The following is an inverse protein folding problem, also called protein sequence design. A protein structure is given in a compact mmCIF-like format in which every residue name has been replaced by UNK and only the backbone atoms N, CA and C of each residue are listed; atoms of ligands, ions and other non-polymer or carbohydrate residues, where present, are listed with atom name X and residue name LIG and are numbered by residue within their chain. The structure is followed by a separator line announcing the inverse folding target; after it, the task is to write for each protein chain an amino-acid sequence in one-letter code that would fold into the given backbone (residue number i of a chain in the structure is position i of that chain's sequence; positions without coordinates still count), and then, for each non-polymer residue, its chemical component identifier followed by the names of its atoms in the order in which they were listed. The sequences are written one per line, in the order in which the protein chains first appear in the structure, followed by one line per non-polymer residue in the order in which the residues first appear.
data_IF_322343157867
#
_entry.id   IF_322343157867
#
_cell.length_a   1.000
_cell.length_b   1.000
_cell.length_c   1.000
_cell.angle_alpha   90.00
_cell.angle_beta   90.00
_cell.angle_gamma   90.00
#
_symmetry.space_group_name_H-M   'P 1'
#
loop_
_entity.id
_entity.type
_entity.pdbx_description
1 polymer ?
#
# COMPACT_ATOMS: atom_id res chain seq x y z
N UNK A 1 50.79 -37.74 37.86
CA UNK A 1 49.59 -38.15 37.48
C UNK A 1 49.34 -38.22 36.56
N UNK A 2 48.75 -39.62 35.88
CA UNK A 2 47.85 -39.32 34.43
C UNK A 2 45.97 -39.05 34.33
N UNK A 3 46.11 -38.56 33.66
CA UNK A 3 44.42 -38.77 33.06
C UNK A 3 44.44 -39.34 31.43
N UNK A 4 43.65 -40.20 31.63
CA UNK A 4 43.15 -40.96 30.49
C UNK A 4 42.63 -40.66 29.82
N UNK A 5 42.30 -40.51 27.97
CA UNK A 5 41.80 -40.42 27.27
C UNK A 5 40.82 -41.59 27.13
N UNK A 6 40.10 -41.33 26.95
CA UNK A 6 38.75 -42.15 26.45
C UNK A 6 37.17 -41.82 26.67
N UNK A 7 36.94 -41.04 26.13
CA UNK A 7 35.12 -41.65 25.48
C UNK A 7 34.32 -40.59 24.55
N UNK A 8 35.11 -40.59 23.76
CA UNK A 8 34.00 -39.11 22.39
C UNK A 8 33.37 -40.69 21.60
N UNK A 9 31.94 -41.12 22.11
CA UNK A 9 31.19 -41.86 20.98
C UNK A 9 29.98 -41.05 20.97
N UNK A 10 29.87 -40.30 19.89
CA UNK A 10 28.71 -40.96 19.07
C UNK A 10 27.62 -40.42 19.56
N UNK A 11 26.85 -38.94 19.43
CA UNK A 11 26.04 -38.90 19.08
C UNK A 11 25.76 -37.16 17.62
N UNK A 12 25.53 -37.51 16.79
CA UNK A 12 25.28 -37.35 15.28
C UNK A 12 23.76 -36.55 15.86
N UNK A 13 23.73 -35.64 16.67
CA UNK A 13 21.87 -35.10 16.72
C UNK A 13 21.89 -34.81 15.33
N UNK A 14 21.17 -35.46 14.52
CA UNK A 14 20.52 -34.69 13.35
C UNK A 14 19.76 -33.58 13.71
N UNK A 15 20.30 -32.23 13.65
CA UNK A 15 19.66 -31.56 13.09
C UNK A 15 18.39 -30.99 12.45
N UNK A 16 17.49 -31.62 12.50
CA UNK A 16 16.34 -31.83 11.57
C UNK A 16 15.99 -30.47 11.47
N UNK A 17 16.30 -29.68 10.40
CA UNK A 17 16.02 -28.58 9.56
C UNK A 17 14.12 -28.77 9.59
N UNK A 18 13.33 -28.79 10.68
CA UNK A 18 12.08 -28.38 10.28
C UNK A 18 12.03 -27.34 9.20
N UNK A 19 11.65 -27.26 8.07
CA UNK A 19 11.38 -26.19 7.04
C UNK A 19 10.14 -26.56 7.57
N UNK A 20 10.10 -25.14 8.34
CA UNK A 20 8.28 -24.58 8.83
C UNK A 20 7.60 -24.40 7.22
N UNK A 21 7.49 -25.14 6.30
CA UNK A 21 6.89 -24.94 5.02
C UNK A 21 5.27 -25.03 6.43
N UNK A 22 5.03 -24.10 6.95
CA UNK A 22 3.38 -23.91 7.77
C UNK A 22 2.75 -23.47 6.61
N UNK A 23 1.35 -24.85 6.39
CA UNK A 23 0.22 -24.95 5.78
C UNK A 23 -0.65 -23.93 6.73
N UNK A 24 -0.07 -22.75 5.43
CA UNK A 24 -1.27 -21.84 5.99
C UNK A 24 -2.49 -21.94 5.39
N UNK A 25 -2.92 -23.13 4.88
CA UNK A 25 -4.22 -23.33 3.90
C UNK A 25 -4.57 -24.58 4.90
N UNK A 26 -4.87 -24.96 6.17
CA UNK A 26 -5.89 -25.89 6.09
C UNK A 26 -7.21 -25.57 6.34
N UNK A 27 -7.62 -25.79 4.58
CA UNK A 27 -8.99 -25.74 3.64
C UNK A 27 -9.62 -26.97 4.29
N UNK A 28 -11.32 -26.57 4.37
CA UNK A 28 -11.68 -28.02 4.21
C UNK A 28 -11.85 -28.57 3.17
N UNK A 29 -11.85 -29.72 2.70
CA UNK A 29 -11.73 -30.46 1.92
C UNK A 29 -12.58 -30.14 0.21
N UNK A 30 -13.48 -30.07 0.64
CA UNK A 30 -14.66 -29.36 -0.46
C UNK A 30 -14.59 -28.14 -1.49
N UNK A 31 -14.32 -27.29 -0.50
CA UNK A 31 -14.02 -25.77 -0.89
C UNK A 31 -12.69 -25.57 -1.32
N UNK A 32 -11.40 -26.33 -0.74
CA UNK A 32 -10.24 -26.19 -1.23
C UNK A 32 -9.90 -26.15 -3.11
N UNK A 33 -11.04 -27.14 -3.50
CA UNK A 33 -10.75 -27.15 -5.14
C UNK A 33 -11.69 -26.20 -5.68
N UNK A 34 -12.25 -25.28 -5.40
CA UNK A 34 -12.60 -23.93 -6.09
C UNK A 34 -12.04 -23.26 -6.93
N UNK A 35 -12.02 -23.26 -8.32
CA UNK A 35 -11.30 -23.12 -9.38
C UNK A 35 -11.98 -21.35 -9.57
N UNK A 36 -10.96 -20.60 -10.34
CA UNK A 36 -11.37 -19.30 -10.99
C UNK A 36 -12.34 -19.53 -12.15
N UNK A 37 -13.51 -19.05 -12.22
CA UNK A 37 -14.88 -19.72 -13.24
C UNK A 37 -14.94 -18.57 -14.28
N UNK A 38 -14.73 -17.15 -13.75
CA UNK A 38 -14.16 -15.93 -14.66
C UNK A 38 -13.83 -14.68 -13.99
N UNK A 39 -13.54 -13.78 -14.72
CA UNK A 39 -13.15 -12.42 -14.08
C UNK A 39 -13.81 -11.40 -15.50
N UNK A 40 -13.90 -10.57 -14.38
CA UNK A 40 -14.54 -9.51 -15.04
C UNK A 40 -14.36 -8.07 -14.29
N UNK A 41 -13.75 -6.87 -15.73
CA UNK A 41 -13.27 -5.47 -15.57
C UNK A 41 -14.32 -4.65 -15.70
N UNK A 42 -14.07 -3.75 -14.60
CA UNK A 42 -15.03 -2.57 -14.73
C UNK A 42 -14.03 -1.21 -14.61
N UNK A 43 -14.25 -0.37 -15.84
CA UNK A 43 -12.89 0.38 -15.61
C UNK A 43 -13.99 1.99 -15.29
N UNK A 44 -12.93 2.94 -14.33
CA UNK A 44 -13.99 3.87 -14.32
C UNK A 44 -12.72 4.84 -14.25
N UNK A 45 -13.04 5.56 -15.49
CA UNK A 45 -12.39 7.18 -15.53
C UNK A 45 -12.12 8.34 -14.32
N UNK A 46 -10.85 8.60 -14.00
CA UNK A 46 -10.92 9.88 -13.24
C UNK A 46 -10.24 10.91 -13.71
N UNK A 47 -11.17 11.97 -13.94
CA UNK A 47 -10.69 13.01 -14.88
C UNK A 47 -9.46 14.41 -13.43
N UNK A 48 -9.88 14.08 -12.36
CA UNK A 48 -9.16 15.31 -11.84
C UNK A 48 -7.69 14.76 -12.01
N UNK A 49 -6.50 16.43 -12.03
CA UNK A 49 -5.23 16.25 -12.14
C UNK A 49 -4.50 16.15 -11.03
N UNK A 50 -3.73 15.22 -11.02
CA UNK A 50 -2.36 15.41 -9.86
C UNK A 50 -1.42 15.80 -10.49
N UNK A 51 -0.36 16.55 -9.47
CA UNK A 51 0.64 17.12 -9.53
C UNK A 51 1.47 16.07 -9.05
N UNK A 52 3.01 16.08 -9.20
CA UNK A 52 4.09 15.39 -8.89
C UNK A 52 5.16 16.38 -9.02
N UNK A 53 6.31 15.99 -8.39
CA UNK A 53 7.92 16.40 -8.70
C UNK A 53 8.01 15.82 -10.32
N UNK A 54 7.68 15.23 -10.72
CA UNK A 54 8.39 14.30 -11.89
C UNK A 54 7.48 14.29 -13.28
N UNK A 55 6.24 14.49 -13.06
CA UNK A 55 5.13 14.39 -13.82
C UNK A 55 3.48 14.82 -13.17
N UNK A 56 2.94 15.19 -14.08
CA UNK A 56 1.44 15.63 -14.02
C UNK A 56 0.35 14.14 -14.50
N UNK A 57 -0.22 13.79 -13.54
CA UNK A 57 -1.70 13.17 -14.38
C UNK A 57 -2.81 13.49 -13.99
N UNK A 58 -3.34 13.61 -15.67
CA UNK A 58 -4.54 14.25 -15.90
C UNK A 58 -5.45 13.36 -15.84
N UNK A 59 -5.46 12.28 -16.65
CA UNK A 59 -6.89 11.18 -16.67
C UNK A 59 -5.93 9.57 -15.82
N UNK A 60 -6.95 9.11 -14.98
CA UNK A 60 -6.66 8.25 -14.94
C UNK A 60 -7.33 7.09 -15.19
N UNK A 61 -7.28 5.58 -15.94
CA UNK A 61 -7.95 4.48 -15.47
C UNK A 61 -8.33 3.45 -14.10
N UNK A 62 -8.77 3.76 -13.47
CA UNK A 62 -9.02 2.95 -12.41
C UNK A 62 -10.08 0.93 -12.86
N UNK A 63 -9.44 0.07 -12.48
CA UNK A 63 -10.04 -1.13 -13.21
C UNK A 63 -10.54 -1.47 -11.73
N UNK A 64 -11.53 -1.73 -11.54
CA UNK A 64 -12.47 -3.23 -10.19
C UNK A 64 -12.13 -4.16 -10.99
N UNK A 65 -11.46 -4.91 -10.32
CA UNK A 65 -11.36 -6.49 -10.68
C UNK A 65 -12.24 -7.33 -10.18
N UNK A 66 -13.18 -8.13 -10.66
CA UNK A 66 -14.11 -8.95 -10.03
C UNK A 66 -13.56 -10.75 -10.36
N UNK A 67 -13.21 -11.48 -9.34
CA UNK A 67 -12.51 -12.65 -9.77
C UNK A 67 -13.95 -13.89 -9.48
N UNK A 68 -14.10 -14.65 -9.59
CA UNK A 68 -15.29 -15.49 -9.18
C UNK A 68 -14.71 -17.04 -9.21
N UNK A 69 -14.85 -17.53 -7.77
CA UNK A 69 -15.15 -19.13 -8.06
C UNK A 69 -15.95 -19.79 -6.93
N UNK A 70 -16.71 -20.58 -7.92
CA UNK A 70 -18.58 -20.91 -7.22
C UNK A 70 -19.32 -20.25 -6.97
N UNK A 71 -19.55 -19.97 -5.61
CA UNK A 71 -20.07 -18.63 -5.37
C UNK A 71 -19.60 -17.59 -4.69
N UNK A 72 -18.66 -17.78 -4.85
CA UNK A 72 -17.71 -16.76 -3.69
C UNK A 72 -17.08 -15.53 -5.20
N UNK A 73 -17.62 -14.15 -4.72
CA UNK A 73 -16.45 -13.27 -5.62
C UNK A 73 -15.34 -12.61 -4.85
N UNK A 74 -14.21 -12.14 -5.63
CA UNK A 74 -13.19 -11.66 -4.63
C UNK A 74 -13.27 -10.51 -5.73
N UNK A 75 -12.92 -9.22 -4.68
CA UNK A 75 -12.69 -7.97 -5.33
C UNK A 75 -11.47 -7.28 -4.99
N UNK A 76 -10.87 -6.29 -6.15
CA UNK A 76 -9.96 -6.08 -6.27
C UNK A 76 -9.62 -4.61 -6.61
N UNK A 77 -8.20 -3.45 -7.29
CA UNK A 77 -8.75 -2.53 -8.30
C UNK A 77 -7.05 -2.33 -8.24
N UNK A 78 -6.95 -2.07 -9.66
CA UNK A 78 -5.53 -1.28 -9.82
C UNK A 78 -6.02 -0.25 -10.74
N UNK A 79 -4.68 0.69 -10.50
CA UNK A 79 -4.42 1.94 -11.63
C UNK A 79 -3.96 1.34 -12.60
N UNK A 80 -4.96 1.24 -13.29
CA UNK A 80 -4.28 0.47 -14.70
C UNK A 80 -3.47 1.09 -15.93
N UNK A 81 -4.39 2.71 -15.75
CA UNK A 81 -3.71 3.51 -17.27
C UNK A 81 -3.62 4.91 -16.63
N UNK A 82 -2.68 6.02 -16.84
CA UNK A 82 -2.41 7.46 -16.98
C UNK A 82 -2.41 8.11 -18.05
N UNK A 83 -3.30 9.12 -18.60
CA UNK A 83 -2.94 10.17 -19.54
C UNK A 83 -3.03 9.86 -20.67
N UNK A 84 -3.80 8.43 -21.15
CA UNK A 84 -3.92 7.69 -22.36
C UNK A 84 -5.36 7.41 -22.21
N UNK A 85 -5.96 8.08 -23.00
CA UNK A 85 -7.98 8.21 -23.38
C UNK A 85 -8.48 7.03 -24.09
N UNK A 86 -6.95 6.34 -24.83
CA UNK A 86 -7.31 5.59 -25.82
C UNK A 86 -7.20 4.22 -25.03
N UNK A 87 -7.41 3.72 -23.94
CA UNK A 87 -7.28 2.86 -23.40
C UNK A 87 -7.97 1.41 -23.29
N UNK A 88 -7.00 0.59 -23.67
CA UNK A 88 -8.24 -0.90 -23.99
C UNK A 88 -7.85 -2.07 -22.81
N UNK A 89 -8.72 -1.53 -22.02
CA UNK A 89 -8.97 -2.56 -20.64
C UNK A 89 -9.02 -4.33 -20.85
N UNK A 90 -9.31 -4.40 -22.12
CA UNK A 90 -9.11 -5.85 -22.60
C UNK A 90 -8.14 -6.32 -22.87
N UNK A 91 -7.46 -5.65 -23.72
CA UNK A 91 -5.83 -6.07 -23.89
C UNK A 91 -5.12 -5.94 -22.55
N UNK A 92 -5.24 -4.78 -21.91
CA UNK A 92 -4.53 -4.35 -20.76
C UNK A 92 -5.02 -5.85 -19.69
N UNK A 93 -5.66 -6.59 -19.58
CA UNK A 93 -6.40 -7.33 -18.56
C UNK A 93 -6.31 -8.87 -19.09
N UNK A 94 -5.86 -9.09 -20.11
CA UNK A 94 -5.60 -10.24 -20.69
C UNK A 94 -4.38 -11.20 -19.80
N UNK A 95 -3.57 -10.46 -18.80
CA UNK A 95 -2.64 -11.72 -18.23
C UNK A 95 -3.60 -12.64 -17.52
N UNK A 96 -4.55 -11.74 -17.13
CA UNK A 96 -5.48 -12.46 -15.81
C UNK A 96 -6.14 -14.02 -16.82
N UNK A 97 -6.08 -13.62 -17.88
CA UNK A 97 -6.61 -15.19 -18.81
C UNK A 97 -6.01 -16.66 -18.47
N UNK A 98 -4.62 -16.10 -17.67
CA UNK A 98 -3.73 -17.25 -17.07
C UNK A 98 -4.26 -17.72 -16.39
N UNK A 99 -5.17 -17.68 -15.12
CA UNK A 99 -5.64 -17.80 -14.01
C UNK A 99 -6.93 -18.22 -14.61
N UNK A 100 -7.56 -18.66 -15.66
CA UNK A 100 -8.93 -19.73 -15.82
C UNK A 100 -8.81 -21.09 -15.74
N UNK A 101 -9.68 -21.43 -14.97
CA UNK A 101 -9.73 -22.79 -14.35
C UNK A 101 -8.69 -23.12 -13.40
N UNK A 102 -8.00 -22.30 -12.76
CA UNK A 102 -6.96 -22.80 -11.36
C UNK A 102 -7.91 -23.11 -10.74
N UNK A 103 -7.31 -23.71 -9.59
CA UNK A 103 -7.93 -23.72 -8.58
C UNK A 103 -7.03 -22.84 -7.20
N UNK A 104 -7.67 -22.20 -6.97
CA UNK A 104 -7.57 -20.51 -5.73
C UNK A 104 -6.09 -20.65 -5.39
N UNK A 105 -5.90 -22.33 -4.62
CA UNK A 105 -4.25 -21.94 -4.26
C UNK A 105 -3.42 -21.64 -5.19
N UNK A 106 -3.35 -22.67 -6.34
CA UNK A 106 -2.77 -22.67 -7.45
C UNK A 106 -2.49 -21.48 -7.94
N UNK A 107 -3.51 -20.53 -8.33
CA UNK A 107 -3.53 -19.04 -8.48
C UNK A 107 -2.74 -18.44 -8.28
N UNK A 108 -2.57 -18.06 -6.46
CA UNK A 108 -2.21 -17.49 -5.56
C UNK A 108 -0.87 -17.65 -6.09
N UNK A 109 -0.46 -19.40 -5.65
CA UNK A 109 1.29 -19.65 -6.25
C UNK A 109 1.33 -18.61 -7.93
N UNK A 110 1.15 -19.51 -8.99
CA UNK A 110 1.15 -18.59 -10.01
C UNK A 110 1.35 -17.48 -10.18
N UNK A 111 0.75 -16.15 -9.65
CA UNK A 111 0.48 -14.87 -9.24
C UNK A 111 2.15 -15.11 -8.60
N UNK A 112 2.32 -15.09 -7.44
CA UNK A 112 3.87 -15.19 -7.18
C UNK A 112 5.16 -15.21 -7.58
N UNK A 113 4.89 -16.89 -8.53
CA UNK A 113 6.12 -17.24 -9.57
C UNK A 113 6.47 -16.53 -10.48
N UNK A 114 4.85 -15.93 -10.95
CA UNK A 114 5.03 -14.83 -12.25
C UNK A 114 5.93 -13.19 -11.91
N UNK A 115 5.45 -12.87 -10.66
CA UNK A 115 6.15 -11.86 -9.92
C UNK A 115 8.25 -12.25 -9.95
N UNK A 116 8.10 -12.84 -9.15
CA UNK A 116 9.39 -13.25 -8.62
C UNK A 116 10.43 -13.85 -10.44
N UNK A 117 9.74 -14.53 -10.92
CA UNK A 117 9.96 -14.56 -12.52
C UNK A 117 10.02 -13.11 -13.34
N UNK A 118 9.60 -12.07 -12.83
CA UNK A 118 10.04 -11.12 -13.57
C UNK A 118 8.53 -10.91 -14.43
N UNK A 119 8.06 -11.81 -14.86
CA UNK A 119 6.87 -11.84 -15.92
C UNK A 119 5.63 -11.09 -15.89
N UNK A 120 5.57 -10.97 -14.30
CA UNK A 120 4.64 -10.28 -14.04
C UNK A 120 5.24 -8.99 -13.04
N UNK A 121 4.88 -7.46 -13.29
CA UNK A 121 5.17 -6.52 -12.20
C UNK A 121 4.23 -6.39 -10.94
N UNK A 122 4.33 -5.58 -10.21
CA UNK A 122 4.02 -5.56 -8.82
C UNK A 122 2.38 -5.25 -9.24
N UNK A 123 1.88 -4.13 -10.16
CA UNK A 123 0.58 -3.68 -10.48
C UNK A 123 -0.26 -4.73 -11.07
N UNK A 124 0.29 -5.86 -11.59
CA UNK A 124 -0.30 -6.94 -12.20
C UNK A 124 -0.41 -7.85 -11.33
N UNK A 125 0.33 -7.87 -10.64
CA UNK A 125 0.71 -9.07 -9.14
C UNK A 125 -0.95 -8.66 -8.49
N UNK A 126 -0.32 -7.60 -7.62
CA UNK A 126 -1.46 -7.23 -6.30
C UNK A 126 -3.26 -7.41 -6.37
N UNK A 127 -3.41 -7.02 -7.11
CA UNK A 127 -4.71 -6.56 -7.91
C UNK A 127 -5.01 -8.39 -8.27
N UNK A 128 -4.42 -9.24 -8.44
CA UNK A 128 -5.14 -10.14 -8.60
C UNK A 128 -4.81 -11.34 -7.21
N UNK A 129 -3.86 -10.83 -6.40
CA UNK A 129 -3.62 -11.56 -5.59
C UNK A 129 -4.51 -10.57 -4.02
N UNK A 130 -5.28 -9.58 -4.44
CA UNK A 130 -6.08 -9.00 -3.43
C UNK A 130 -7.60 -9.47 -4.11
N UNK A 131 -7.64 -10.07 -5.08
CA UNK A 131 -9.33 -11.01 -5.41
C UNK A 131 -8.58 -12.28 -4.85
N UNK A 132 -8.06 -12.83 -5.25
CA UNK A 132 -7.92 -14.26 -4.73
C UNK A 132 -8.15 -14.53 -2.92
N UNK A 133 -7.09 -13.04 -2.08
CA UNK A 133 -7.22 -13.40 -0.75
C UNK A 133 -8.65 -13.45 -0.13
N UNK A 134 -9.53 -12.32 -1.17
CA UNK A 134 -10.98 -12.05 -0.74
C UNK A 134 -11.55 -13.23 -1.01
N UNK A 135 -11.80 -14.05 -2.15
CA UNK A 135 -12.08 -15.33 -1.99
C UNK A 135 -11.62 -16.50 -0.97
N UNK A 136 -10.41 -16.30 -0.59
CA UNK A 136 -9.58 -17.19 0.22
C UNK A 136 -10.62 -17.23 1.72
N UNK A 137 -10.71 -15.91 2.09
CA UNK A 137 -11.04 -15.53 3.43
C UNK A 137 -12.44 -16.05 3.72
N UNK A 138 -13.45 -15.38 2.04
CA UNK A 138 -15.09 -16.00 2.06
C UNK A 138 -14.85 -17.36 2.22
N UNK A 139 -14.35 -18.57 1.59
CA UNK A 139 -13.93 -20.16 1.70
C UNK A 139 -13.72 -20.68 2.36
N UNK A 140 -12.85 -19.94 3.61
CA UNK A 140 -12.25 -20.09 5.24
C UNK A 140 -13.35 -19.70 6.09
N UNK A 141 -14.26 -18.75 5.67
CA UNK A 141 -15.32 -18.03 6.56
C UNK A 141 -14.32 -16.94 7.71
N UNK A 142 -13.54 -16.47 7.38
CA UNK A 142 -12.56 -15.89 8.13
C UNK A 142 -12.37 -14.56 7.48
N UNK A 143 -11.88 -13.40 8.38
CA UNK A 143 -11.86 -12.12 7.77
C UNK A 143 -10.02 -12.23 7.11
N UNK A 144 -9.62 -11.54 5.75
CA UNK A 144 -8.44 -11.57 5.66
C UNK A 144 -7.37 -11.47 6.67
N UNK A 145 -7.43 -10.51 7.43
CA UNK A 145 -6.51 -9.84 8.29
C UNK A 145 -5.70 -11.26 9.31
N UNK A 146 -7.06 -11.83 9.40
CA UNK A 146 -6.57 -13.25 10.47
C UNK A 146 -5.95 -14.27 9.71
N UNK A 147 -6.29 -14.29 8.05
CA UNK A 147 -5.17 -15.52 7.29
C UNK A 147 -3.87 -14.78 7.52
N UNK A 148 -3.72 -13.92 7.92
CA UNK A 148 -1.49 -13.28 7.85
C UNK A 148 -2.08 -13.40 8.89
N UNK A 149 -2.08 -13.93 10.89
CA UNK A 149 -2.17 -13.78 11.98
C UNK A 149 -1.40 -12.33 12.31
N UNK A 150 -2.79 -11.25 11.94
CA UNK A 150 -2.60 -10.24 12.57
C UNK A 150 -3.42 -9.66 13.43
N UNK A 151 -3.49 -9.50 14.68
CA UNK A 151 -3.93 -9.20 15.99
C UNK A 151 -4.77 -8.28 16.18
N UNK A 152 -3.50 -7.22 15.73
CA UNK A 152 -4.32 -5.53 15.93
C UNK A 152 -5.47 -5.32 15.40
N UNK A 153 -6.49 -4.47 15.94
CA UNK A 153 -7.97 -3.37 15.79
C UNK A 153 -7.81 -2.41 16.21
N UNK A 154 -7.02 -1.68 17.06
CA UNK A 154 -6.69 -0.18 16.80
C UNK A 154 -6.57 0.71 15.62
N UNK A 155 -7.68 1.65 15.70
CA UNK A 155 -8.25 2.66 14.51
C UNK A 155 -6.92 3.29 14.44
N UNK A 156 -6.79 3.41 12.84
CA UNK A 156 -5.46 3.79 12.61
C UNK A 156 -6.01 5.34 12.23
N UNK A 157 -4.72 6.51 12.57
CA UNK A 157 -4.90 7.91 11.90
C UNK A 157 -5.39 7.52 10.01
N UNK A 158 -6.42 8.17 9.45
CA UNK A 158 -6.26 8.47 8.01
C UNK A 158 -5.26 9.76 7.23
N UNK A 159 -4.79 9.29 6.48
CA UNK A 159 -3.56 10.24 6.16
C UNK A 159 -4.33 11.32 4.79
N UNK A 160 -4.43 12.21 4.38
CA UNK A 160 -4.70 13.56 3.58
C UNK A 160 -3.67 13.74 2.84
N UNK A 161 -3.52 13.72 1.59
CA UNK A 161 -2.53 14.11 0.99
C UNK A 161 -2.71 15.43 -0.50
N UNK A 162 -2.01 16.10 -0.20
CA UNK A 162 -2.56 17.69 -0.59
C UNK A 162 -1.48 17.90 -2.19
N UNK A 163 -1.80 18.09 -3.25
CA UNK A 163 -0.61 17.44 -4.29
C UNK A 163 -1.14 18.79 -5.44
N UNK A 164 -1.58 19.74 -4.53
CA UNK A 164 -1.21 21.24 -4.89
C UNK A 164 0.20 21.87 -4.97
N UNK A 165 0.73 22.65 -6.41
CA UNK A 165 1.81 23.29 -6.40
C UNK A 165 1.52 24.85 -6.09
N UNK A 166 0.56 25.05 -6.20
CA UNK A 166 -0.47 26.77 -5.68
C UNK A 166 -0.39 26.88 -4.56
N UNK A 167 -0.69 27.60 -3.81
CA UNK A 167 -0.96 28.10 -1.99
C UNK A 167 -2.06 28.08 -2.13
N UNK A 168 -3.02 28.50 -3.14
CA UNK A 168 -4.05 29.17 -2.38
C UNK A 168 -5.34 27.61 -2.60
N UNK A 169 -4.84 26.80 -4.12
CA UNK A 169 -4.89 25.67 -4.61
C UNK A 169 -4.91 24.78 -3.09
N UNK A 170 -3.87 24.51 -2.73
CA UNK A 170 -3.42 24.13 -1.78
C UNK A 170 -4.54 23.93 -0.40
N UNK A 171 -4.76 24.97 0.09
CA UNK A 171 -5.74 25.75 1.08
C UNK A 171 -6.97 25.01 0.79
N UNK A 172 -7.34 25.44 -0.10
CA UNK A 172 -8.82 24.67 -1.19
C UNK A 172 -8.69 22.72 -0.89
N UNK A 173 -7.37 22.18 -0.86
CA UNK A 173 -7.22 20.60 -0.36
C UNK A 173 -7.24 20.76 0.76
N UNK A 174 -6.63 21.58 1.96
CA UNK A 174 -6.80 21.42 3.14
C UNK A 174 -7.88 22.06 3.79
N UNK A 175 -8.68 23.07 3.18
CA UNK A 175 -10.32 22.51 3.54
C UNK A 175 -11.06 21.58 3.31
N UNK A 176 -11.20 20.52 1.98
CA UNK A 176 -11.69 19.40 2.09
C UNK A 176 -11.02 18.41 3.00
N UNK A 177 -9.37 18.14 3.44
CA UNK A 177 -9.43 17.56 4.60
C UNK A 177 -10.19 17.68 5.81
N UNK A 178 -10.10 19.45 6.25
CA UNK A 178 -10.69 19.68 7.48
C UNK A 178 -12.38 19.02 7.67
N UNK A 179 -12.82 19.37 6.27
CA UNK A 179 -14.37 19.27 6.22
C UNK A 179 -14.49 17.33 6.28
N UNK A 180 -13.88 16.75 5.91
CA UNK A 180 -13.52 15.08 6.34
C UNK A 180 -12.99 14.78 7.81
N UNK A 181 -12.43 15.70 8.57
CA UNK A 181 -11.81 15.28 9.41
C UNK A 181 -10.11 14.18 9.63
N UNK A 182 -9.46 14.71 8.16
CA UNK A 182 -8.72 14.18 8.06
C UNK A 182 -7.30 15.29 8.32
N UNK A 183 -7.25 15.77 9.45
CA UNK A 183 -6.68 16.93 9.54
C UNK A 183 -5.36 16.26 10.81
N UNK A 184 -5.29 15.24 11.12
CA UNK A 184 -3.90 14.58 12.45
C UNK A 184 -2.43 14.28 11.50
N UNK A 185 -2.96 14.18 10.33
CA UNK A 185 -2.12 13.44 9.28
C UNK A 185 -2.08 14.30 8.43
N UNK A 186 -1.02 15.12 7.54
CA UNK A 186 -1.42 15.30 6.35
C UNK A 186 0.24 15.73 5.82
N UNK A 187 0.20 14.89 4.25
CA UNK A 187 1.17 14.43 3.29
C UNK A 187 1.22 16.43 2.07
N UNK A 188 1.88 16.43 2.10
CA UNK A 188 2.08 17.70 0.64
C UNK A 188 2.98 16.73 0.06
N UNK A 189 2.52 17.36 -1.01
CA UNK A 189 3.84 17.02 -2.79
C UNK A 189 4.61 17.99 -2.57
N UNK A 190 5.81 17.73 -2.50
CA UNK A 190 6.86 18.61 -2.68
C UNK A 190 7.72 18.82 -4.15
N UNK A 191 7.83 19.67 -4.96
CA UNK A 191 8.13 19.65 -6.39
C UNK A 191 9.83 19.48 -6.53
N UNK A 192 10.63 19.98 -5.59
CA UNK A 192 12.36 19.83 -5.52
C UNK A 192 12.60 21.59 -5.74
N UNK A 193 11.62 22.45 -5.55
CA UNK A 193 11.57 23.73 -5.54
C UNK A 193 11.84 24.42 -4.55
N UNK A 194 12.61 24.63 -3.59
CA UNK A 194 12.82 25.45 -2.72
C UNK A 194 11.87 26.63 -2.06
N UNK A 195 11.74 27.42 -2.85
CA UNK A 195 10.57 28.75 -2.61
C UNK A 195 9.23 28.18 -2.41
N UNK A 196 8.88 27.25 -3.67
CA UNK A 196 7.56 26.87 -3.80
C UNK A 196 7.38 25.70 -2.35
N UNK A 197 7.88 24.83 -2.29
CA UNK A 197 7.88 23.84 -1.07
C UNK A 197 7.97 24.44 0.13
N UNK A 198 8.88 25.31 0.63
CA UNK A 198 9.04 26.25 1.99
C UNK A 198 7.59 27.13 1.81
N UNK A 199 7.14 28.07 0.79
CA UNK A 199 5.53 28.36 0.56
C UNK A 199 4.37 27.43 1.09
N UNK A 200 4.40 26.47 0.43
CA UNK A 200 3.58 25.11 1.09
C UNK A 200 3.67 24.82 2.14
N UNK A 201 4.64 25.06 2.69
CA UNK A 201 4.95 24.25 3.94
C UNK A 201 4.23 25.45 5.08
N UNK A 202 4.90 26.30 5.10
CA UNK A 202 4.46 27.13 6.03
C UNK A 202 2.92 27.59 5.85
N UNK A 203 2.18 27.98 4.47
CA UNK A 203 0.95 28.00 4.49
C UNK A 203 0.04 27.01 4.77
N UNK A 204 0.60 25.90 5.10
CA UNK A 204 -0.10 24.39 5.79
C UNK A 204 -0.50 24.16 6.84
N UNK A 205 0.99 24.33 7.79
CA UNK A 205 1.03 24.47 8.98
C UNK A 205 0.20 25.22 9.21
N UNK A 206 0.08 26.85 9.07
CA UNK A 206 -0.41 27.83 9.67
C UNK A 206 -1.82 27.40 9.72
N UNK A 207 -2.28 26.93 8.36
CA UNK A 207 -3.66 26.62 8.38
C UNK A 207 -4.17 25.08 9.52
N UNK A 208 -3.12 24.16 9.57
CA UNK A 208 -3.36 22.73 10.45
C UNK A 208 -2.87 23.37 11.73
N UNK A 209 -2.41 24.11 12.28
CA UNK A 209 -1.29 24.32 13.23
C UNK A 209 -0.73 23.07 14.10
N UNK A 210 -0.38 23.30 14.93
CA UNK A 210 0.84 22.41 15.75
C UNK A 210 0.55 21.15 15.81
N UNK A 211 -0.55 20.68 16.29
CA UNK A 211 -0.81 19.40 16.75
C UNK A 211 -0.96 18.30 15.46
N UNK A 212 -0.97 18.75 14.07
CA UNK A 212 -1.21 18.34 12.77
C UNK A 212 0.13 17.60 12.68
N UNK A 213 0.26 15.91 12.61
CA UNK A 213 1.62 16.03 11.86
C UNK A 213 1.67 16.21 10.18
N UNK A 214 2.34 16.85 10.15
CA UNK A 214 2.63 17.54 9.01
C UNK A 214 3.81 16.98 8.13
N UNK A 215 3.84 15.90 6.77
CA UNK A 215 4.83 15.43 6.49
C UNK A 215 4.72 15.87 4.77
N UNK A 216 6.08 15.60 4.19
CA UNK A 216 6.18 15.68 2.99
C UNK A 216 6.19 14.57 1.95
N UNK A 217 6.19 14.61 0.55
CA UNK A 217 6.91 13.35 -0.23
C UNK A 217 7.39 14.13 -1.78
N UNK A 218 8.67 14.17 -1.60
CA UNK A 218 9.42 15.11 -2.66
C UNK A 218 9.64 13.81 -3.82
N UNK A 219 8.92 12.37 -4.10
CA UNK A 219 9.23 11.72 -4.81
C UNK A 219 10.87 11.43 -5.58
N UNK A 220 11.72 11.85 -4.76
CA UNK A 220 13.25 12.46 -4.99
C UNK A 220 13.26 13.37 -6.02
N UNK A 221 12.32 14.85 -5.76
CA UNK A 221 12.29 15.65 -6.23
C UNK A 221 13.59 16.50 -6.10
N UNK A 222 14.93 16.49 -4.90
CA UNK A 222 15.56 17.38 -4.83
C UNK A 222 16.90 16.24 -5.50
N UNK A 223 17.12 16.58 -6.72
CA UNK A 223 17.83 16.34 -8.00
C UNK A 223 19.62 16.78 -7.90
N UNK A 224 19.38 18.43 -6.93
CA UNK A 224 20.87 18.97 -7.01
C UNK A 224 20.91 19.09 -6.20
N UNK A 225 21.94 17.86 -5.64
CA UNK A 225 22.88 18.23 -4.57
C UNK A 225 23.78 17.75 -4.87
N UNK A 226 25.30 18.14 -4.76
CA UNK A 226 26.52 17.79 -4.75
C UNK A 226 27.27 17.11 -3.20
N UNK A 227 26.60 17.68 -2.18
CA UNK A 227 27.10 17.06 -1.10
C UNK A 227 26.21 17.11 -0.38
N UNK A 228 26.04 15.66 0.68
CA UNK A 228 24.60 15.31 1.77
C UNK A 228 24.37 16.29 2.42
N UNK A 229 25.73 17.03 2.52
CA UNK A 229 25.14 18.23 3.77
C UNK A 229 24.08 19.53 3.48
N UNK A 230 24.49 19.27 1.86
CA UNK A 230 22.96 20.25 1.11
C UNK A 230 21.85 19.74 1.34
N UNK A 231 21.47 18.60 0.85
CA UNK A 231 20.24 17.97 1.34
C UNK A 231 19.89 17.89 2.59
N UNK A 232 21.08 18.14 3.67
CA UNK A 232 20.75 17.98 5.42
C UNK A 232 19.84 19.33 5.73
N UNK A 233 20.48 20.48 4.92
CA UNK A 233 20.34 21.48 5.21
C UNK A 233 18.87 21.89 4.79
N UNK A 234 18.52 21.55 3.02
CA UNK A 234 17.28 21.82 3.06
C UNK A 234 16.00 21.00 3.73
N UNK A 235 16.34 19.31 4.11
CA UNK A 235 15.48 19.08 5.41
C UNK A 235 14.94 20.04 6.60
N UNK A 236 16.09 20.69 7.48
CA UNK A 236 16.06 21.40 8.48
C UNK A 236 15.59 22.85 7.93
N UNK A 237 16.23 23.23 6.81
CA UNK A 237 14.77 24.56 6.43
C UNK A 237 13.38 24.34 6.32
N UNK A 238 13.09 23.07 5.66
CA UNK A 238 11.71 22.59 5.91
C UNK A 238 11.28 22.45 7.27
N UNK A 239 11.93 21.82 8.15
CA UNK A 239 11.56 21.19 9.46
C UNK A 239 11.12 22.40 10.24
N UNK A 240 12.30 23.77 10.24
CA UNK A 240 11.98 25.14 10.79
C UNK A 240 11.22 25.61 9.91
N UNK A 241 10.21 25.80 8.84
CA UNK A 241 9.23 25.59 7.96
C UNK A 241 7.90 25.22 8.83
N UNK A 242 7.97 23.84 9.68
CA UNK A 242 6.76 23.58 10.84
C UNK A 242 6.76 21.98 9.81
N UNK A 243 7.41 21.57 9.07
CA UNK A 243 7.39 20.68 8.33
C UNK A 243 7.70 19.00 9.32
N UNK A 244 6.95 18.25 9.88
CA UNK A 244 7.55 16.85 10.54
C UNK A 244 8.62 15.76 10.27
N UNK A 245 7.75 15.56 8.93
CA UNK A 245 9.18 14.53 7.98
C UNK A 245 8.89 14.75 6.54
N UNK A 246 9.97 14.04 5.71
CA UNK A 246 10.21 13.80 4.58
C UNK A 246 9.80 12.54 4.06
N UNK A 247 9.46 11.99 2.83
CA UNK A 247 9.66 10.74 2.00
C UNK A 247 10.17 11.48 0.50
N UNK A 248 11.17 10.39 0.91
CA UNK A 248 12.06 9.91 -0.23
C UNK A 248 12.25 11.83 -1.13
N UNK A 249 13.17 12.10 -0.54
CA UNK A 249 13.74 13.40 -0.91
C UNK A 249 14.77 13.72 -2.14
N UNK A 250 15.56 12.48 -2.32
CA UNK A 250 16.30 12.31 -3.46
C UNK A 250 16.44 10.87 -3.38
N UNK A 251 17.41 10.53 -4.60
CA UNK A 251 17.90 8.78 -4.73
C UNK A 251 18.93 8.97 -4.01
N UNK A 252 18.46 7.90 -3.19
CA UNK A 252 20.04 7.66 -2.26
C UNK A 252 20.39 5.95 -2.08
N UNK A 253 21.48 5.55 -1.76
CA UNK A 253 21.73 4.65 -1.45
C UNK A 253 21.43 4.44 0.18
N UNK A 254 21.54 2.71 0.89
CA UNK A 254 20.91 2.81 2.18
C UNK A 254 21.52 3.37 3.15
N UNK A 255 23.20 3.58 2.76
CA UNK A 255 24.23 4.41 3.74
C UNK A 255 23.89 5.47 3.89
N UNK A 256 23.57 6.09 2.65
CA UNK A 256 23.34 7.82 2.33
C UNK A 256 22.12 7.96 2.87
N UNK A 257 21.04 7.23 3.19
CA UNK A 257 19.79 7.29 4.09
C UNK A 257 19.93 7.20 5.25
N UNK A 258 21.25 6.36 6.16
CA UNK A 258 21.38 6.74 7.74
C UNK A 258 22.10 7.94 7.68
N UNK A 259 22.93 7.88 7.39
CA UNK A 259 23.77 9.26 7.09
C UNK A 259 23.06 10.74 6.77
N UNK A 260 21.75 10.61 5.98
CA UNK A 260 20.97 12.01 5.83
C UNK A 260 20.38 12.07 6.92
N UNK A 261 19.88 10.65 7.73
CA UNK A 261 18.97 10.73 9.42
C UNK A 261 19.48 11.10 10.08
N UNK A 262 21.15 10.75 10.67
CA UNK A 262 21.91 11.00 11.49
C UNK A 262 22.38 12.72 11.34
N UNK A 263 22.38 13.34 10.08
CA UNK A 263 22.75 14.37 9.91
C UNK A 263 21.09 15.69 10.52
N UNK A 264 20.25 15.22 10.04
CA UNK A 264 19.01 16.09 10.25
C UNK A 264 18.65 15.76 11.28
N UNK A 265 18.78 14.54 12.47
CA UNK A 265 18.31 14.41 14.11
C UNK A 265 17.06 13.54 13.85
N UNK A 266 16.52 14.22 15.17
CA UNK A 266 14.72 14.65 15.41
C UNK A 266 14.02 14.81 13.91
N UNK A 267 14.29 15.06 12.69
CA UNK A 267 13.43 15.40 11.89
C UNK A 267 13.39 13.99 11.23
N UNK A 268 12.38 13.77 10.52
CA UNK A 268 12.08 11.96 10.29
C UNK A 268 12.07 11.93 8.55
N UNK A 269 12.98 11.10 8.75
CA UNK A 269 12.72 10.55 7.15
C UNK A 269 11.99 9.15 7.01
N UNK A 270 11.38 9.08 5.76
CA UNK A 270 10.48 8.14 5.17
C UNK A 270 10.75 7.68 4.34
N UNK A 271 11.56 6.55 4.46
CA UNK A 271 12.07 5.52 3.10
C UNK A 271 10.61 4.95 2.46
N UNK A 272 10.50 5.45 0.83
CA UNK A 272 9.48 4.75 0.29
C UNK A 272 10.39 3.81 -0.61
N UNK A 273 10.99 4.40 -1.35
CA UNK A 273 11.47 3.62 -2.57
C UNK A 273 12.48 2.26 -2.21
N UNK A 274 13.39 2.63 -0.68
CA UNK A 274 13.85 1.69 -0.82
C UNK A 274 13.17 0.36 -0.40
N UNK A 275 11.87 0.63 -0.05
CA UNK A 275 10.89 -0.47 0.38
C UNK A 275 10.01 -1.40 -0.11
N UNK A 276 10.82 -0.96 -1.89
CA UNK A 276 10.01 -1.90 -2.79
C UNK A 276 11.42 -2.53 -3.65
N UNK A 277 10.26 -4.14 -4.06
CA UNK A 277 9.52 -4.57 -3.77
C UNK A 277 9.88 -5.18 -2.61
N UNK A 278 8.77 -5.46 -1.87
CA UNK A 278 9.18 -6.03 -0.38
C UNK A 278 9.84 -7.33 0.05
N UNK A 279 10.08 -8.12 -1.54
CA UNK A 279 11.51 -9.04 -0.92
C UNK A 279 12.41 -8.70 -1.47
N UNK A 280 12.98 -7.99 -1.40
CA UNK A 280 13.82 -7.19 -1.80
C UNK A 280 14.20 -6.55 -0.44
N UNK A 281 13.25 -5.46 -0.27
CA UNK A 281 13.42 -4.41 0.98
C UNK A 281 13.13 -5.53 2.14
N UNK A 282 13.15 -6.85 2.68
CA UNK A 282 13.31 -7.50 3.60
C UNK A 282 14.99 -7.58 3.92
N UNK A 283 15.86 -7.57 2.97
CA UNK A 283 16.85 -7.72 2.62
C UNK A 283 17.89 -6.41 3.01
N UNK A 284 17.29 -5.02 2.69
CA UNK A 284 17.84 -3.94 2.22
C UNK A 284 17.41 -3.47 3.50
N UNK A 285 16.55 -3.54 4.47
CA UNK A 285 15.68 -3.00 5.36
C UNK A 285 16.81 -2.89 6.91
N UNK A 286 17.07 -1.34 7.14
CA UNK A 286 17.73 -1.14 8.04
C UNK A 286 17.14 0.09 9.17
N UNK A 287 17.02 -0.01 10.18
CA UNK A 287 16.40 0.35 10.87
C UNK A 287 16.75 2.22 11.63
N UNK A 288 17.78 2.49 11.02
CA UNK A 288 18.77 3.69 10.83
C UNK A 288 18.27 4.57 9.92
N UNK A 289 17.23 4.22 8.63
CA UNK A 289 17.43 4.81 7.73
C UNK A 289 16.28 5.65 7.49
N UNK A 290 15.53 5.71 8.73
CA UNK A 290 14.42 6.62 8.48
C UNK A 290 13.75 6.26 10.22
N UNK A 291 12.84 7.32 10.71
CA UNK A 291 12.09 6.86 11.84
C UNK A 291 10.66 5.81 11.25
N UNK A 292 10.16 6.53 10.01
CA UNK A 292 8.86 5.65 9.44
C UNK A 292 9.39 5.06 8.37
N UNK A 293 8.76 4.10 7.65
CA UNK A 293 9.26 3.15 6.59
C UNK A 293 7.44 3.48 5.91
N UNK A 294 7.80 3.22 4.75
CA UNK A 294 6.40 3.02 3.23
C UNK A 294 6.26 1.58 3.27
N UNK A 295 5.40 1.19 3.42
CA UNK A 295 4.80 -0.23 2.92
C UNK A 295 3.90 0.35 1.39
N UNK A 296 3.54 0.49 0.82
CA UNK A 296 3.02 1.29 -0.79
C UNK A 296 2.60 0.61 -1.59
N UNK A 297 1.22 0.60 -1.86
CA UNK A 297 0.24 -0.26 -2.84
C UNK A 297 0.98 -0.20 -3.96
N UNK A 298 0.60 -1.02 -5.10
CA UNK A 298 0.96 -1.34 -6.13
C UNK A 298 2.83 -1.34 -6.65
N UNK A 299 3.54 -1.53 -5.59
CA UNK A 299 4.94 -1.70 -5.64
C UNK A 299 5.55 -3.02 -4.64
N UNK A 300 4.37 -3.72 -3.66
CA UNK A 300 5.13 -4.19 -2.98
C UNK A 300 5.42 -6.11 -4.04
N UNK A 301 4.09 -6.48 -4.71
CA UNK A 301 4.48 -7.61 -5.32
C UNK A 301 3.71 -8.63 -4.61
N UNK A 302 4.32 -9.20 -3.67
CA UNK A 302 3.49 -10.21 -2.41
C UNK A 302 3.21 -9.78 -1.01
N UNK A 303 1.96 -9.96 -0.78
CA UNK A 303 1.66 -9.53 0.84
C UNK A 303 2.46 -10.68 1.48
N UNK A 304 2.51 -12.00 1.71
CA UNK A 304 3.43 -12.60 2.17
C UNK A 304 4.72 -11.76 2.55
N UNK A 305 5.34 -11.41 1.83
CA UNK A 305 6.63 -10.95 2.17
C UNK A 305 6.60 -8.97 2.07
N UNK A 306 5.36 -8.62 1.90
CA UNK A 306 4.88 -7.23 2.63
C UNK A 306 4.59 -7.20 4.03
N UNK A 307 3.74 -7.75 4.29
CA UNK A 307 3.57 -8.25 5.81
C UNK A 307 4.89 -8.32 7.06
N UNK A 308 5.37 -9.30 6.48
CA UNK A 308 6.95 -9.60 6.67
C UNK A 308 7.93 -8.55 7.13
N UNK A 309 7.35 -7.65 5.59
CA UNK A 309 8.40 -6.27 6.11
C UNK A 309 7.88 -5.63 7.23
N UNK A 310 6.34 -5.19 7.26
CA UNK A 310 5.76 -4.71 8.00
C UNK A 310 6.17 -4.90 9.70
N UNK A 311 5.96 -6.35 9.69
CA UNK A 311 6.05 -6.82 10.96
C UNK A 311 7.47 -6.58 11.50
N UNK A 312 8.77 -6.69 10.71
CA UNK A 312 10.08 -6.28 10.71
C UNK A 312 10.33 -4.91 11.51
N UNK A 313 9.71 -4.12 10.69
CA UNK A 313 9.72 -2.88 10.87
C UNK A 313 9.01 -2.42 12.28
N UNK A 314 7.73 -3.10 12.18
CA UNK A 314 7.12 -2.95 13.88
C UNK A 314 8.17 -3.24 15.01
N UNK A 315 9.02 -4.31 14.82
CA UNK A 315 9.46 -5.16 15.82
C UNK A 315 10.80 -3.95 15.99
N UNK A 316 11.14 -3.50 14.93
CA UNK A 316 12.44 -2.37 14.75
C UNK A 316 12.34 -0.92 16.05
N UNK A 317 11.19 -1.19 16.14
CA UNK A 317 10.35 0.16 16.97
C UNK A 317 10.51 1.20 15.75
N UNK A 318 10.05 1.12 14.77
CA UNK A 318 10.00 2.06 13.83
C UNK A 318 8.72 2.35 13.45
N UNK A 319 8.12 3.26 13.13
CA UNK A 319 6.53 3.77 12.36
C UNK A 319 6.52 3.19 11.11
N UNK A 320 5.66 2.65 10.88
CA UNK A 320 4.78 2.22 9.51
C UNK A 320 3.96 2.87 8.73
N UNK A 321 3.92 3.62 7.65
CA UNK A 321 2.86 3.92 6.79
C UNK A 321 3.28 2.76 5.87
N UNK A 322 1.30 3.00 5.78
CA UNK A 322 0.38 2.45 4.22
C UNK A 322 0.53 3.47 3.36
N UNK A 323 1.34 3.80 2.21
CA UNK A 323 1.30 4.64 1.32
C UNK A 323 -0.14 4.35 0.38
N UNK A 324 -0.29 5.14 -0.48
CA UNK A 324 -1.39 4.66 -1.67
C UNK A 324 -0.83 5.17 -2.91
N UNK A 325 -1.86 4.38 -4.17
CA UNK A 325 -1.52 4.35 -5.13
C UNK A 325 -2.28 5.02 -5.90
N UNK A 326 -2.86 6.23 -5.69
CA UNK A 326 -4.24 6.76 -5.84
C UNK A 326 -5.74 6.00 -5.77
N UNK A 327 -5.66 5.03 -5.11
CA UNK A 327 -6.79 4.00 -4.95
C UNK A 327 -8.11 5.17 -4.69
N UNK A 328 -8.98 4.33 -5.31
CA UNK A 328 -10.53 4.89 -4.74
C UNK A 328 -11.57 3.88 -4.78
N UNK A 329 -11.01 2.88 -4.46
CA UNK A 329 -12.06 1.86 -4.40
C UNK A 329 -11.78 0.47 -3.98
N UNK A 330 -11.88 -0.85 -4.36
CA UNK A 330 -12.19 -1.79 -3.48
C UNK A 330 -10.22 -1.94 -2.74
N UNK A 331 -9.50 -1.41 -3.20
CA UNK A 331 -8.21 -1.98 -2.94
C UNK A 331 -7.96 -1.31 -1.89
N UNK A 332 -8.42 -0.21 -1.42
CA UNK A 332 -8.23 0.91 -0.56
C UNK A 332 -8.63 -0.04 1.29
N UNK A 333 -10.05 -0.79 1.04
CA UNK A 333 -10.03 -1.73 2.19
C UNK A 333 -9.38 -2.60 2.28
N UNK A 334 -8.68 -3.38 1.45
CA UNK A 334 -7.48 -4.39 2.10
C UNK A 334 -5.90 -3.96 2.57
N UNK A 335 -5.89 -2.65 2.16
CA UNK A 335 -4.36 -1.72 3.04
C UNK A 335 -5.27 -0.93 3.92
N UNK A 336 -6.25 -0.76 4.34
CA UNK A 336 -6.76 -0.61 5.36
C UNK A 336 -6.68 -1.32 6.40
N UNK A 337 -7.06 -2.64 6.08
CA UNK A 337 -7.23 -3.69 7.16
C UNK A 337 -5.77 -3.90 7.46
N UNK A 338 -4.79 -4.30 6.33
CA UNK A 338 -3.21 -4.39 6.81
C UNK A 338 -2.71 -3.12 7.48
N UNK A 339 -2.76 -2.22 7.16
CA UNK A 339 -2.55 -0.63 8.39
C UNK A 339 -3.24 -1.79 9.62
N UNK A 340 -4.22 -1.53 10.09
CA UNK A 340 -4.78 -2.22 11.05
C UNK A 340 -4.38 -3.35 11.72
N UNK A 341 -4.32 -4.32 11.23
CA UNK A 341 -3.56 -5.26 11.68
C UNK A 341 -2.04 -5.37 12.01
N UNK A 342 -0.98 -4.68 11.05
CA UNK A 342 0.39 -4.43 11.41
C UNK A 342 0.86 -3.32 12.61
N UNK A 343 -0.81 -2.24 13.08
CA UNK A 343 -0.89 -1.31 14.00
C UNK A 343 0.55 -0.43 13.17
N UNK A 344 0.17 0.09 11.90
CA UNK A 344 0.70 1.28 11.35
C UNK A 344 0.21 2.83 12.02
N UNK A 345 1.18 3.16 12.15
CA UNK A 345 1.35 4.93 12.56
C UNK A 345 -0.13 5.87 11.76
N UNK A 346 0.09 5.61 10.16
CA UNK A 346 -1.27 6.08 9.25
C UNK A 346 -1.53 5.26 8.41
N UNK A 347 -2.28 5.37 7.46
CA UNK A 347 -2.64 5.21 6.49
C UNK A 347 -3.03 5.69 5.01
N UNK A 348 -2.89 5.88 4.02
CA UNK A 348 -3.00 7.04 3.13
C UNK A 348 -3.72 6.49 1.91
N UNK A 349 -4.08 4.78 2.31
CA UNK A 349 -5.32 4.18 0.98
C UNK A 349 -6.21 4.34 1.37
N UNK A 350 -6.95 5.88 1.62
CA UNK A 350 -8.57 5.76 1.97
C UNK A 350 -9.21 6.30 0.43
N UNK A 351 -10.62 5.49 0.66
CA UNK A 351 -11.59 6.10 -0.67
C UNK A 351 -11.22 8.07 -0.77
N UNK A 352 -11.67 8.08 -2.05
CA UNK A 352 -11.47 9.58 -2.18
C UNK A 352 -12.65 10.01 -3.15
N UNK A 353 -14.26 9.87 -2.91
CA UNK A 353 -15.23 10.40 -3.23
C UNK A 353 -15.30 11.68 -3.90
N UNK A 354 -14.67 12.95 -3.43
CA UNK A 354 -14.29 13.52 -4.40
C UNK A 354 -13.89 13.51 -5.50
N UNK A 355 -12.74 12.80 -6.09
CA UNK A 355 -12.69 12.28 -7.43
C UNK A 355 -13.44 11.18 -8.26
N UNK A 356 -13.93 10.18 -7.35
CA UNK A 356 -14.70 9.71 -7.58
C UNK A 356 -15.80 8.84 -7.01
N UNK A 357 -17.26 8.33 -7.05
CA UNK A 357 -17.75 8.33 -5.60
C UNK A 357 -18.48 6.65 -6.69
N UNK A 358 -18.24 5.98 -7.53
CA UNK A 358 -18.45 4.99 -8.43
C UNK A 358 -18.92 4.09 -7.20
N UNK A 359 -17.45 3.58 -6.36
CA UNK A 359 -17.44 2.72 -5.45
C UNK A 359 -18.14 2.74 -4.08
N UNK A 360 -18.47 4.25 -4.00
CA UNK A 360 -19.31 4.45 -2.87
C UNK A 360 -20.69 3.95 -2.95
N UNK A 361 -21.47 4.62 -4.07
CA UNK A 361 -22.45 3.88 -4.63
C UNK A 361 -22.83 2.72 -4.84
N UNK A 362 -21.90 2.37 -5.47
CA UNK A 362 -21.93 0.40 -5.52
C UNK A 362 -21.67 -0.83 -4.35
N UNK A 363 -20.93 -0.19 -3.74
CA UNK A 363 -20.34 -0.74 -2.38
C UNK A 363 -21.72 -0.89 -1.17
N UNK A 364 -21.95 -2.53 -1.48
CA UNK A 364 -23.29 -2.65 -0.21
C UNK A 364 -22.97 -3.23 1.14
N UNK A 365 -21.53 -3.59 1.07
CA UNK A 365 -21.25 -3.90 2.58
C UNK A 365 -19.22 -3.96 2.38
N UNK A 366 -19.01 -3.16 3.48
CA UNK A 366 -17.55 -2.78 3.41
C UNK A 366 -16.91 -3.44 4.96
N UNK A 367 -15.96 -3.79 5.26
CA UNK A 367 -15.38 -3.92 6.80
C UNK A 367 -14.63 -3.26 7.51
N UNK A 368 -14.31 -2.00 6.61
CA UNK A 368 -13.43 -0.38 7.30
C UNK A 368 -14.51 0.45 6.51
N UNK A 369 -13.73 1.68 8.07
CA UNK A 369 -14.77 2.61 7.75
C UNK A 369 -13.67 4.05 8.41
N UNK A 370 -13.84 4.84 7.16
CA UNK A 370 -13.33 6.15 8.23
C UNK A 370 -14.35 6.77 9.53
N UNK A 371 -13.85 6.58 10.27
CA UNK A 371 -14.62 7.86 11.53
C UNK A 371 -13.52 8.48 12.14
N UNK A 372 -14.02 9.80 12.62
CA UNK A 372 -13.07 10.96 13.10
C UNK A 372 -11.68 11.01 12.62
N UNK A 373 -10.94 10.65 11.50
CA UNK A 373 -10.55 11.20 10.86
C UNK A 373 -9.11 9.61 11.17
N UNK A 374 -9.83 8.41 11.62
CA UNK A 374 -9.31 7.42 11.84
C UNK A 374 -9.73 6.04 10.62
N UNK A 375 -9.12 5.45 10.61
CA UNK A 375 -9.55 4.10 9.77
C UNK A 375 -10.04 3.15 10.57
N UNK A 376 -10.94 2.52 10.89
CA UNK A 376 -11.08 1.43 11.67
C UNK A 376 -12.11 0.44 11.33
N UNK A 377 -11.68 -1.00 11.88
CA UNK A 377 -12.64 -1.85 11.25
C UNK A 377 -14.31 -1.72 12.12
N UNK A 378 -15.15 -1.81 10.98
CA UNK A 378 -16.76 -1.46 11.33
C UNK A 378 -17.32 -2.95 11.59
N UNK A 379 -16.59 -3.83 10.65
CA UNK A 379 -17.48 -5.39 11.21
C UNK A 379 -16.49 -5.78 10.71
N UNK A 380 -16.12 -7.57 11.08
CA UNK A 380 -14.94 -8.16 10.90
C UNK A 380 -15.71 -9.34 9.94
N UNK A 381 -16.24 -9.44 8.36
CA UNK A 381 -16.56 -10.06 7.98
C UNK A 381 -15.37 -11.11 7.09
N UNK A 382 -15.81 -11.97 6.28
CA UNK A 382 -15.25 -13.06 5.56
C UNK A 382 -14.20 -12.00 4.39
N UNK A 383 -13.33 -12.78 4.00
CA UNK A 383 -12.60 -11.57 3.12
C UNK A 383 -12.38 -10.59 3.81
N UNK A 384 -12.06 -9.65 2.67
CA UNK A 384 -12.16 -8.08 2.94
C UNK A 384 -13.55 -7.80 2.94
N UNK A 385 -14.50 -8.45 3.21
CA UNK A 385 -16.02 -7.85 3.79
C UNK A 385 -16.58 -6.91 2.64
N UNK A 386 -16.18 -7.14 1.67
CA UNK A 386 -16.64 -6.22 0.30
C UNK A 386 -17.54 -7.07 -0.27
N UNK A 387 -18.62 -6.08 -0.36
CA UNK A 387 -19.77 -7.01 -1.40
C UNK A 387 -20.24 -5.35 -2.50
N UNK A 388 -20.72 -5.82 -3.72
CA UNK A 388 -21.07 -4.71 -4.83
C UNK A 388 -22.04 -5.03 -4.72
N UNK A 389 -22.98 -4.16 -6.02
CA UNK A 389 -23.79 -3.75 -6.92
C UNK A 389 -23.25 -4.61 -7.67
N UNK A 390 -23.23 -5.16 -8.17
CA UNK A 390 -22.35 -5.61 -9.33
C UNK A 390 -23.70 -4.98 -10.90
N UNK A 391 -24.24 -5.05 -10.95
CA UNK A 391 -25.40 -4.29 -11.74
C UNK A 391 -25.56 -2.95 -11.90
N UNK A 392 -25.83 -1.96 -10.72
CA UNK A 392 -25.42 -0.96 -10.74
C UNK A 392 -24.09 -0.76 -11.24
N UNK A 393 -22.84 -1.49 -10.68
CA UNK A 393 -21.75 -0.84 -11.20
C UNK A 393 -21.40 -1.00 -12.72
N UNK A 394 -21.77 -1.82 -13.04
CA UNK A 394 -21.98 -2.44 -14.91
C UNK A 394 -22.56 -1.06 -15.53
N UNK A 395 -23.77 -0.34 -14.71
CA UNK A 395 -24.04 0.87 -15.31
C UNK A 395 -23.27 2.02 -14.83
N UNK A 396 -22.42 2.43 -13.77
CA UNK A 396 -21.69 3.49 -13.77
C UNK A 396 -20.68 3.22 -14.20
N UNK A 397 -19.79 2.09 -14.68
CA UNK A 397 -18.41 1.93 -15.37
C UNK A 397 -18.50 2.48 -16.85
N UNK A 398 -17.48 2.99 -17.21
CA UNK A 398 -17.29 3.91 -18.56
C UNK A 398 -17.06 2.73 -19.65
N UNK A 399 -16.42 1.50 -18.60
CA UNK A 399 -16.27 -0.02 -19.78
C UNK A 399 -16.32 -1.35 -18.96
N UNK A 400 -17.43 -1.76 -19.42
CA UNK A 400 -17.10 -3.29 -19.21
C UNK A 400 -16.81 -4.33 -20.10
N UNK A 401 -15.84 -5.62 -19.09
CA UNK A 401 -15.28 -6.41 -19.99
C UNK A 401 -15.61 -7.92 -19.32
N UNK A 402 -15.95 -8.61 -19.47
CA UNK A 402 -15.63 -10.42 -18.98
C UNK A 402 -14.10 -11.23 -19.97
N UNK A 403 -13.65 -11.13 -19.14
CA UNK A 403 -12.40 -12.36 -19.91
C UNK A 403 -12.66 -13.40 -20.54
N UNK A 404 -13.62 -14.41 -19.42
CA UNK A 404 -14.25 -15.72 -19.60
C UNK A 404 -15.43 -15.87 -18.84
#
# INVERSE_FOLDING_TARGET
MELNRRQFTGSLGMLMLSTISGNIFSCSTKEANSKVDSISLYMVNVTKSRNFSHSTWHNRQHVFIKIQAGRHAGWAEALANKNDLDFDIAKWGSYLNELNGMPIAKAIEHCRSKFLQKKWNAKMTEPALIALYDIVGKIENKPTIELWELNKREPVPGLFCILEKNVDQALVQAQIAKDQNLTSHVKIKMFGDVEIDLALTVALRQFFGEDSFLMADANRGYKKWERLDELALRMKDLQKAGLNAMEDPAELTTEQWIELQNKVGDFSLIPDRPMRPAHKALDLFNQDMGHYFNIHPDTMGTFKEAVKLGKKIKAADRGLMIGDSSLIGPACTFWQQLAIGLGASWVEAIEKPQESNVFQECVTNMSTKIANGKTEISALRPGFGIEMDEVKLKALADKYVKLY
#
